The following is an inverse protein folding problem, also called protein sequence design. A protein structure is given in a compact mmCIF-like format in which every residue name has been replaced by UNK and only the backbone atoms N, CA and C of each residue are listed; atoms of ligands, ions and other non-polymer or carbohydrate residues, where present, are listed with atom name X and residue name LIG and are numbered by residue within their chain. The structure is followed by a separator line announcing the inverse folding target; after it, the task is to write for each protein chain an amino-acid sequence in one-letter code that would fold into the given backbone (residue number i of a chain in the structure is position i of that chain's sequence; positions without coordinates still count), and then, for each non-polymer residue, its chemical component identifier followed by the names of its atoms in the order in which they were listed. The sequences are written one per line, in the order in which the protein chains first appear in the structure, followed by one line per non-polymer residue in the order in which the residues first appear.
data_IF_793212626541
#
_entry.id   IF_793212626541
#
_cell.length_a   1.000
_cell.length_b   1.000
_cell.length_c   1.000
_cell.angle_alpha   90.00
_cell.angle_beta   90.00
_cell.angle_gamma   90.00
#
_symmetry.space_group_name_H-M   'P 1'
#
loop_
_entity.id
_entity.type
_entity.pdbx_description
1 polymer ?
#
# COMPACT_ATOMS: atom_id res chain seq x y z
N UNK A 1 -11.00 -4.26 0.61
CA UNK A 1 -9.43 -4.78 0.74
C UNK A 1 -8.87 -4.60 -0.57
N UNK A 2 -9.93 -5.42 -1.81
CA UNK A 2 -9.24 -4.97 -3.32
C UNK A 2 -8.93 -3.70 -3.70
N UNK A 3 -9.53 -2.77 -3.46
CA UNK A 3 -9.31 -1.27 -3.77
C UNK A 3 -8.41 -0.75 -3.32
N UNK A 4 -7.86 -1.24 -1.93
CA UNK A 4 -6.93 -0.57 -1.07
C UNK A 4 -5.50 -1.45 -1.41
N UNK A 5 -5.03 -2.50 -2.06
CA UNK A 5 -4.40 -3.07 -2.50
C UNK A 5 -3.91 -2.49 -4.44
N UNK A 6 -4.79 -2.00 -4.82
CA UNK A 6 -4.84 -1.20 -6.08
C UNK A 6 -4.45 -0.12 -6.03
N UNK A 7 -4.78 0.88 -4.79
CA UNK A 7 -4.51 2.01 -4.46
C UNK A 7 -2.92 2.25 -4.22
N UNK A 8 -2.64 1.10 -3.76
CA UNK A 8 -0.96 1.20 -2.85
C UNK A 8 -0.06 1.04 -3.56
N UNK A 9 -0.38 -0.14 -5.23
CA UNK A 9 0.16 -0.70 -5.70
C UNK A 9 0.35 0.24 -6.91
N UNK A 10 -0.59 1.27 -7.25
CA UNK A 10 -0.56 2.60 -8.13
C UNK A 10 0.26 3.34 -7.29
N UNK A 11 0.27 3.93 -6.65
CA UNK A 11 1.54 4.93 -5.43
C UNK A 11 2.61 4.19 -5.92
N UNK A 12 3.41 3.05 -5.91
CA UNK A 12 4.35 2.05 -5.83
C UNK A 12 4.80 2.37 -7.54
N UNK A 13 4.06 2.22 -8.46
CA UNK A 13 4.36 2.37 -9.60
C UNK A 13 4.59 3.97 -10.30
N UNK A 14 4.13 5.01 -9.29
CA UNK A 14 4.07 6.37 -9.19
C UNK A 14 5.40 6.82 -8.79
N UNK A 15 6.05 5.90 -7.77
CA UNK A 15 7.23 6.46 -7.06
C UNK A 15 6.70 6.94 -5.83
N UNK A 16 5.80 6.70 -5.14
CA UNK A 16 5.74 7.06 -3.96
C UNK A 16 6.29 5.85 -3.24
N UNK A 17 6.80 6.08 -1.86
CA UNK A 17 7.65 4.94 -0.89
C UNK A 17 6.96 3.75 -0.64
N UNK A 18 7.58 2.80 -0.68
CA UNK A 18 6.48 1.28 0.05
C UNK A 18 6.43 1.26 1.56
N UNK A 19 5.41 1.16 1.89
CA UNK A 19 4.92 0.83 3.37
C UNK A 19 6.13 -0.23 3.57
N UNK A 20 6.55 0.31 4.93
CA UNK A 20 7.20 -0.98 5.70
C UNK A 20 6.06 -2.19 5.82
N UNK A 21 6.33 -3.13 6.00
CA UNK A 21 5.61 -4.73 6.18
C UNK A 21 4.81 -4.44 7.38
N UNK A 22 5.33 -3.34 8.78
CA UNK A 22 4.65 -2.85 9.92
C UNK A 22 3.42 -2.04 9.53
N UNK A 23 3.45 -0.93 8.76
CA UNK A 23 2.50 -0.20 8.40
C UNK A 23 1.37 -0.55 7.18
N UNK A 24 2.32 -1.57 6.37
CA UNK A 24 1.32 -2.40 5.69
C UNK A 24 0.20 -3.47 6.53
N UNK A 25 0.55 -4.09 7.23
CA UNK A 25 -0.03 -4.65 8.20
C UNK A 25 -1.29 -3.86 8.74
N UNK A 26 -0.92 -2.85 9.24
CA UNK A 26 -1.77 -2.20 9.95
C UNK A 26 -2.67 -1.00 9.07
N UNK A 27 -2.34 -1.15 8.15
CA UNK A 27 -3.41 -0.51 6.82
C UNK A 27 -4.48 -1.28 6.19
N UNK A 28 -4.03 -3.07 7.02
CA UNK A 28 -5.44 -3.81 6.13
C UNK A 28 -6.16 -3.99 7.91
N UNK A 29 -6.08 -3.34 8.60
CA UNK A 29 -6.57 -3.51 10.08
C UNK A 29 -8.02 -2.48 10.22
#
# INVERSE_FOLDING_TARGET
MEKAYEEYFEGLADGEEALSFAEFVGALS
#
